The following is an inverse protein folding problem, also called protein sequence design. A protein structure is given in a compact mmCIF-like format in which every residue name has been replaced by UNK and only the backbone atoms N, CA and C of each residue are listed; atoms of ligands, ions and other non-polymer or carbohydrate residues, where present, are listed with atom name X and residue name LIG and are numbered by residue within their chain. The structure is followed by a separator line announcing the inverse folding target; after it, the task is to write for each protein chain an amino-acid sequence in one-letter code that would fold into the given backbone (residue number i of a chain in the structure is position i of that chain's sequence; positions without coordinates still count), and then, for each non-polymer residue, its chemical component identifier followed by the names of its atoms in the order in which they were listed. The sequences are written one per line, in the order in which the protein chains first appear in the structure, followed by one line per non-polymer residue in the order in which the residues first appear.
data_IF_885840961998
#
_entry.id   IF_885840961998
#
_cell.length_a   1.000
_cell.length_b   1.000
_cell.length_c   1.000
_cell.angle_alpha   90.00
_cell.angle_beta   90.00
_cell.angle_gamma   90.00
#
_symmetry.space_group_name_H-M   'P 1'
#
loop_
_entity.id
_entity.type
_entity.pdbx_description
1 polymer ?
#
# COMPACT_ATOMS: atom_id res chain seq x y z
N UNK A 1 -15.61 -15.85 6.84
CA UNK A 1 -14.59 -14.89 6.16
C UNK A 1 -14.90 -13.91 6.56
N UNK A 2 -14.91 -12.62 6.53
CA UNK A 2 -14.77 -11.60 6.93
C UNK A 2 -14.97 -10.52 5.67
N UNK A 3 -16.35 -9.94 5.56
CA UNK A 3 -16.56 -9.41 4.62
C UNK A 3 -16.45 -7.72 4.35
N UNK A 4 -15.85 -7.15 5.39
CA UNK A 4 -15.84 -5.85 5.86
C UNK A 4 -14.42 -5.44 6.73
N UNK A 5 -13.59 -4.62 6.15
CA UNK A 5 -12.05 -3.65 6.95
C UNK A 5 -12.84 -2.11 6.86
N UNK A 6 -13.08 -1.95 8.63
CA UNK A 6 -13.05 -0.83 8.29
C UNK A 6 -11.78 -0.02 8.80
N UNK A 7 -11.62 1.35 8.18
CA UNK A 7 -10.37 2.14 8.33
C UNK A 7 -9.76 1.73 9.80
N UNK A 8 -10.87 2.39 10.99
CA UNK A 8 -10.72 2.42 12.50
C UNK A 8 -10.36 1.27 12.59
N UNK A 9 -10.34 -0.04 12.49
CA UNK A 9 -9.83 -1.24 12.61
C UNK A 9 -8.11 -1.10 11.91
N UNK A 10 -8.02 -0.95 11.08
CA UNK A 10 -6.75 -0.97 10.33
C UNK A 10 -5.66 0.15 11.25
N UNK A 11 -6.24 1.13 11.56
CA UNK A 11 -5.61 2.03 12.34
C UNK A 11 -5.44 1.23 13.60
N UNK A 12 -6.47 1.09 14.43
CA UNK A 12 -6.17 0.09 15.76
C UNK A 12 -4.96 -1.26 15.48
N UNK A 13 -4.63 -2.04 13.98
CA UNK A 13 -3.95 -2.51 13.91
C UNK A 13 -2.79 -2.38 13.98
N UNK A 14 -2.10 -1.57 13.13
CA UNK A 14 -1.29 -0.99 13.26
C UNK A 14 -0.40 -0.34 14.60
N UNK A 15 -1.35 0.27 15.05
CA UNK A 15 -0.87 0.81 16.44
C UNK A 15 -0.72 -0.64 17.25
N UNK A 16 -1.01 -1.02 17.32
CA UNK A 16 -0.51 -2.34 17.84
C UNK A 16 0.89 -3.43 17.29
N UNK A 17 0.84 -2.82 16.26
CA UNK A 17 2.44 -3.37 15.40
C UNK A 17 3.71 -2.58 16.10
N UNK A 18 4.57 -3.62 16.42
CA UNK A 18 5.86 -2.83 16.69
C UNK A 18 6.69 -2.88 15.94
N UNK A 19 6.75 -3.44 14.69
CA UNK A 19 8.06 -4.01 14.13
C UNK A 19 8.10 -3.18 13.20
N UNK A 20 6.53 -3.39 12.42
CA UNK A 20 6.53 -2.51 10.84
C UNK A 20 5.99 -1.31 10.53
N UNK A 21 5.77 -0.94 9.57
CA UNK A 21 5.14 0.64 9.58
C UNK A 21 3.59 -0.19 8.76
N UNK A 22 3.62 -1.32 7.99
CA UNK A 22 2.26 -2.15 7.96
C UNK A 22 1.68 -3.03 8.34
N UNK A 23 0.26 -3.53 8.89
CA UNK A 23 -0.39 -4.58 8.86
C UNK A 23 -0.97 -5.09 8.11
N UNK A 24 -1.26 -6.55 7.91
CA UNK A 24 -1.98 -6.79 7.09
C UNK A 24 -3.49 -7.25 8.07
N UNK A 25 -4.60 -7.25 6.82
CA UNK A 25 -5.40 -7.39 7.28
C UNK A 25 -6.47 -8.35 7.01
N UNK A 26 -6.16 -8.88 5.70
CA UNK A 26 -7.00 -9.94 5.06
C UNK A 26 -5.86 -10.68 4.20
N UNK A 27 -6.41 -11.62 3.99
CA UNK A 27 -6.04 -12.73 2.99
C UNK A 27 -7.04 -13.86 2.47
N UNK A 28 -6.87 -13.53 1.46
CA UNK A 28 -7.62 -14.80 0.15
C UNK A 28 -7.34 -15.13 -0.52
N UNK A 29 -6.54 -16.59 -1.23
CA UNK A 29 -6.00 -16.59 -2.60
C UNK A 29 -4.82 -15.72 -2.78
N UNK A 30 -4.62 -15.79 -3.80
CA UNK A 30 -3.21 -14.70 -4.10
C UNK A 30 -4.07 -13.31 -3.31
N UNK A 31 -4.92 -13.03 -3.04
CA UNK A 31 -5.25 -11.58 -2.49
C UNK A 31 -4.75 -11.61 -1.05
N UNK A 32 -4.02 -10.45 -0.95
CA UNK A 32 -3.64 -9.67 0.54
C UNK A 32 -3.77 -8.03 0.43
N UNK A 33 -4.56 -7.84 1.85
CA UNK A 33 -4.93 -6.49 2.05
C UNK A 33 -4.11 -6.12 3.06
N UNK A 34 -3.00 -5.10 3.16
CA UNK A 34 -2.46 -4.36 3.79
C UNK A 34 -3.28 -2.73 4.00
N UNK A 35 -2.91 -2.31 5.69
CA UNK A 35 -2.57 -0.68 6.23
C UNK A 35 -1.31 -0.55 6.02
N UNK A 36 -0.56 0.51 5.46
CA UNK A 36 0.52 1.47 5.58
C UNK A 36 0.46 2.30 5.49
N UNK A 37 1.26 2.97 6.72
CA UNK A 37 1.93 4.11 6.95
C UNK A 37 3.32 4.33 7.49
N UNK A 38 4.01 5.08 6.19
CA UNK A 38 5.00 5.29 6.47
C UNK A 38 5.59 5.96 7.11
N UNK A 39 7.21 5.61 8.23
CA UNK A 39 7.67 6.84 8.67
C UNK A 39 8.66 7.00 8.50
N UNK A 40 9.21 8.22 8.19
CA UNK A 40 10.49 9.46 7.94
C UNK A 40 10.56 8.72 6.30
N UNK A 41 11.36 7.54 6.05
CA UNK A 41 11.46 7.45 4.99
C UNK A 41 10.55 5.92 3.98
N UNK A 42 10.33 5.90 3.12
CA UNK A 42 9.71 4.49 2.66
C UNK A 42 10.42 3.60 2.13
N UNK A 43 10.51 2.78 2.60
CA UNK A 43 11.48 1.70 2.55
C UNK A 43 11.06 0.61 1.65
N UNK A 44 10.43 0.60 0.87
CA UNK A 44 9.57 -1.11 0.18
C UNK A 44 10.90 -1.08 -1.48
N UNK A 45 10.73 -2.07 -1.39
CA UNK A 45 11.39 -3.18 -2.27
C UNK A 45 10.53 -3.58 -3.17
N UNK A 46 10.63 -3.41 -4.61
CA UNK A 46 9.53 -4.16 -5.26
C UNK A 46 9.50 -5.35 -5.19
N UNK A 47 8.04 -5.73 -5.55
CA UNK A 47 7.39 -6.96 -4.64
C UNK A 47 7.12 -7.57 -6.70
N UNK A 48 6.52 -9.17 -6.15
CA UNK A 48 6.40 -10.03 -6.56
C UNK A 48 4.93 -10.15 -7.73
N UNK A 49 4.13 -9.41 -6.84
CA UNK A 49 2.28 -9.61 -7.32
C UNK A 49 2.41 -8.21 -8.12
N UNK A 50 1.35 -8.03 -9.11
CA UNK A 50 0.66 -6.93 -9.07
C UNK A 50 -0.13 -5.81 -7.58
N UNK A 51 0.71 -4.64 -7.59
CA UNK A 51 -0.07 -4.03 -6.56
C UNK A 51 -1.38 -3.23 -6.64
N UNK A 52 -1.56 -3.00 -5.86
CA UNK A 52 -2.94 -1.35 -6.02
C UNK A 52 -3.09 -0.51 -4.56
N UNK A 53 -2.60 0.38 -4.52
CA UNK A 53 -2.82 1.26 -3.40
C UNK A 53 -4.30 2.19 -3.37
N UNK A 54 -4.54 1.78 -2.65
CA UNK A 54 -5.62 3.08 -1.97
C UNK A 54 -5.57 4.81 -1.26
N UNK A 55 -5.11 5.39 -1.25
CA UNK A 55 -4.50 6.37 -0.13
C UNK A 55 -5.99 7.11 0.56
N UNK A 56 -5.55 6.82 1.85
CA UNK A 56 -6.67 6.53 2.76
C UNK A 56 -6.46 7.98 3.85
N UNK A 57 -5.50 8.61 3.72
CA UNK A 57 -5.44 10.04 4.47
C UNK A 57 -4.05 10.91 3.89
N UNK A 58 -4.36 11.73 3.89
CA UNK A 58 -2.87 12.31 3.70
C UNK A 58 -2.59 12.75 2.15
N UNK A 59 -1.38 12.99 2.04
CA UNK A 59 -0.74 13.50 0.43
C UNK A 59 0.62 12.64 0.18
N UNK A 60 1.15 12.57 -0.70
CA UNK A 60 2.25 12.26 -0.91
C UNK A 60 2.50 12.46 -2.67
N UNK A 61 4.26 12.19 -2.77
CA UNK A 61 4.79 12.36 -4.29
C UNK A 61 4.88 10.48 -4.39
N UNK A 62 4.07 10.17 -5.43
CA UNK A 62 5.02 8.79 -5.67
C UNK A 62 5.55 8.71 -6.46
N UNK A 63 6.47 7.82 -6.42
CA UNK A 63 7.28 7.39 -7.61
C UNK A 63 7.29 5.96 -8.42
N UNK A 64 6.87 5.24 -9.30
CA UNK A 64 6.91 4.15 -10.10
C UNK A 64 7.47 4.38 -11.44
N UNK A 65 8.28 3.18 -11.61
CA UNK A 65 8.90 3.09 -13.03
C UNK A 65 9.52 4.26 -14.03
N UNK A 66 10.29 5.12 -13.21
CA UNK A 66 10.59 6.49 -13.51
C UNK A 66 9.69 7.64 -13.77
N UNK A 67 8.22 7.32 -13.08
CA UNK A 67 7.38 7.87 -13.77
C UNK A 67 6.91 9.27 -11.85
N UNK A 68 6.92 10.26 -11.84
CA UNK A 68 6.52 10.80 -10.59
C UNK A 68 5.17 11.55 -11.01
N UNK A 69 4.34 11.62 -10.05
CA UNK A 69 3.14 12.08 -9.82
C UNK A 69 2.58 12.41 -8.05
N UNK A 70 1.46 13.48 -8.15
CA UNK A 70 1.33 13.53 -6.60
C UNK A 70 -0.05 12.85 -6.36
N UNK A 71 -0.08 12.50 -4.98
CA UNK A 71 -1.28 11.54 -4.69
C UNK A 71 -1.74 12.24 -3.34
N UNK A 72 -2.86 12.11 -3.14
CA UNK A 72 -3.44 12.34 -2.43
C UNK A 72 -4.88 11.15 -1.94
N UNK A 73 -5.47 11.62 -0.45
CA UNK A 73 -6.68 10.33 0.13
C UNK A 73 -7.90 10.89 -1.10
N UNK A 74 -8.46 9.30 -1.61
CA UNK A 74 -9.23 9.16 -2.87
C UNK A 74 -8.81 8.37 -3.75
N UNK A 75 -7.53 9.04 -3.96
CA UNK A 75 -6.65 8.66 -5.32
C UNK A 75 -6.54 6.39 -4.97
N UNK A 76 -6.25 6.04 -6.32
CA UNK A 76 -5.78 4.66 -6.72
C UNK A 76 -4.43 5.05 -7.31
N UNK A 77 -3.98 3.71 -6.78
CA UNK A 77 -2.18 3.73 -7.59
C UNK A 77 -2.19 2.41 -8.33
N UNK A 78 -1.86 2.17 -9.29
CA UNK A 78 -1.51 0.70 -9.84
C UNK A 78 0.40 0.53 -9.95
N UNK A 79 0.29 -0.59 -8.99
CA UNK A 79 2.10 -0.98 -9.42
C UNK A 79 2.37 -2.25 -10.06
N UNK A 80 2.73 -1.86 -11.02
CA UNK A 80 2.79 -3.66 -12.00
C UNK A 80 4.09 -4.43 -11.11
N UNK A 81 4.10 -5.58 -11.26
CA UNK A 81 4.95 -6.83 -10.00
C UNK A 81 6.37 -5.90 -10.92
N UNK A 82 7.24 -6.76 -9.90
CA UNK A 82 8.74 -6.33 -9.94
C UNK A 82 8.92 -4.40 -10.45
N UNK A 83 8.28 -3.99 -10.21
CA UNK A 83 8.81 -2.85 -10.22
C UNK A 83 9.25 -1.77 -9.39
N UNK A 84 10.17 -1.03 -9.43
CA UNK A 84 10.46 -0.12 -8.32
C UNK A 84 9.38 0.75 -8.14
N UNK A 85 9.11 1.24 -6.45
CA UNK A 85 8.36 2.29 -6.19
C UNK A 85 8.88 2.89 -5.26
N UNK A 86 7.93 4.02 -4.84
CA UNK A 86 8.02 4.36 -3.27
C UNK A 86 7.21 5.41 -3.10
N UNK A 87 6.91 6.31 -2.33
CA UNK A 87 6.53 7.59 -1.59
C UNK A 87 7.12 8.22 -1.22
N UNK A 88 7.31 9.88 -0.96
CA UNK A 88 8.29 10.51 -0.93
C UNK A 88 7.45 11.58 -0.33
N UNK A 89 8.23 12.54 0.60
CA UNK A 89 7.24 13.92 1.19
C UNK A 89 6.11 13.85 1.60
N UNK A 90 5.39 12.69 2.26
CA UNK A 90 4.04 12.43 2.66
C UNK A 90 4.04 12.98 3.84
N UNK A 91 3.01 13.36 3.88
CA UNK A 91 2.45 13.82 5.34
C UNK A 91 2.55 12.85 6.43
N UNK A 92 2.35 13.83 7.84
CA UNK A 92 2.30 13.03 8.71
C UNK A 92 1.35 11.81 8.91
N UNK A 93 0.06 12.61 8.54
CA UNK A 93 -1.03 11.74 8.40
C UNK A 93 -1.04 10.42 7.03
N UNK A 94 -0.34 10.55 6.23
CA UNK A 94 -0.18 9.93 4.85
C UNK A 94 -0.72 8.50 5.56
N UNK A 95 -1.64 7.60 4.72
CA UNK A 95 -1.46 6.06 4.57
C UNK A 95 -2.13 5.99 3.92
N UNK A 96 -2.35 4.40 3.56
CA UNK A 96 -2.48 3.85 2.27
C UNK A 96 -3.31 2.39 2.41
N UNK A 97 -4.30 2.25 2.15
CA UNK A 97 -4.48 0.78 1.69
C UNK A 97 -3.58 0.28 0.66
N UNK A 98 -2.83 -1.17 0.66
CA UNK A 98 -1.89 -2.19 0.38
C UNK A 98 -3.39 -2.89 -0.28
N UNK A 99 -3.43 -3.44 -1.28
CA UNK A 99 -4.10 -4.69 -2.73
C UNK A 99 -2.98 -5.65 -2.91
N UNK A 100 -2.65 -6.49 -2.71
CA UNK A 100 -2.04 -7.10 -3.47
C UNK A 100 -2.24 -8.47 -4.26
N UNK A 101 -2.04 -8.87 -5.61
CA UNK A 101 -3.23 -10.29 -5.97
C UNK A 101 -2.54 -10.30 -7.52
N UNK A 102 -3.16 -11.69 -7.88
CA UNK A 102 -2.95 -12.26 -8.80
C UNK A 102 -1.35 -13.20 -8.74
N UNK A 103 -1.09 -13.51 -9.76
CA UNK A 103 0.53 -14.91 -9.29
C UNK A 103 1.25 -14.05 -9.46
N UNK A 104 2.73 -14.67 -9.37
CA UNK A 104 4.09 -13.81 -8.92
C UNK A 104 4.38 -13.66 -10.56
N UNK A 105 5.21 -12.35 -10.52
CA UNK A 105 5.51 -12.44 -11.81
C UNK A 105 4.28 -11.32 -12.65
N UNK A 106 3.29 -11.22 -11.81
CA UNK A 106 2.32 -10.21 -12.43
C UNK A 106 1.41 -11.09 -13.34
N UNK A 107 0.21 -9.92 -13.87
CA UNK A 107 -0.99 -10.65 -14.56
C UNK A 107 -0.60 -10.29 -15.82
N UNK A 108 -0.71 -11.39 -16.86
CA UNK A 108 -0.32 -11.08 -18.45
C UNK A 108 -1.89 -10.55 -18.86
N UNK A 109 -1.45 -8.99 -19.82
CA UNK A 109 -2.44 -8.47 -20.37
C UNK A 109 -3.33 -9.14 -21.41
#
# INVERSE_FOLDING_TARGET
MKHKISLDEAIQHLKEEKEFPFTAMMHHGTLSIEYYAPIEIDKQEPHKQDEVYVIASGHSVFYCDSHWMDCKKGDVLFVPAGKEHRFQNFSEDFAAWVIFYGPDGGEKV
#
